data_IF_389779866916
#
_entry.id   IF_389779866916
#
_cell.length_a   1.000
_cell.length_b   1.000
_cell.length_c   1.000
_cell.angle_alpha   90.00
_cell.angle_beta   90.00
_cell.angle_gamma   90.00
#
_symmetry.space_group_name_H-M   'P 1'
#
loop_
_entity.id
_entity.type
_entity.pdbx_description
1 polymer ?
#
# COMPACT_ATOMS: atom_id res chain seq x y z
N UNK A 1 -6.64 -21.56 -6.59
CA UNK A 1 -6.31 -20.88 -5.07
C UNK A 1 -5.99 -21.33 -3.93
N UNK A 2 -5.10 -21.72 -2.76
CA UNK A 2 -4.94 -22.40 -2.03
C UNK A 2 -6.15 -21.63 -0.57
N UNK A 3 -6.49 -22.40 0.32
CA UNK A 3 -7.32 -22.34 1.43
C UNK A 3 -6.21 -21.03 2.12
N UNK A 4 -5.26 -21.36 2.72
CA UNK A 4 -4.47 -19.92 3.25
C UNK A 4 -4.71 -18.46 2.38
N UNK A 5 -4.57 -18.73 0.95
CA UNK A 5 -4.69 -17.28 -0.14
C UNK A 5 -6.42 -16.73 0.45
N UNK A 6 -7.22 -17.62 0.69
CA UNK A 6 -8.56 -17.51 0.44
C UNK A 6 -8.79 -16.56 2.00
N UNK A 7 -8.39 -17.36 3.03
CA UNK A 7 -8.15 -16.71 4.54
C UNK A 7 -7.54 -15.03 4.97
N UNK A 8 -6.40 -15.06 4.58
CA UNK A 8 -5.80 -13.92 4.34
C UNK A 8 -6.56 -12.98 3.67
N UNK A 9 -7.13 -13.14 2.17
CA UNK A 9 -7.96 -12.22 1.79
C UNK A 9 -9.38 -11.97 2.50
N UNK A 10 -9.70 -12.92 3.18
CA UNK A 10 -11.25 -12.49 3.75
C UNK A 10 -10.86 -11.47 5.03
N UNK A 11 -9.95 -12.34 5.43
CA UNK A 11 -9.08 -11.07 6.79
C UNK A 11 -9.13 -9.93 6.45
N UNK A 12 -8.39 -9.48 5.57
CA UNK A 12 -7.92 -7.97 4.77
C UNK A 12 -9.33 -7.35 4.32
N UNK A 13 -10.62 -7.76 3.89
CA UNK A 13 -11.83 -7.49 3.12
C UNK A 13 -12.61 -7.26 4.47
N UNK A 14 -12.74 -7.83 5.09
CA UNK A 14 -13.41 -7.75 6.92
C UNK A 14 -12.70 -6.50 7.41
N UNK A 15 -11.56 -6.22 7.64
CA UNK A 15 -10.97 -5.38 7.86
C UNK A 15 -10.88 -3.83 7.52
N UNK A 16 -10.97 -3.88 5.87
CA UNK A 16 -11.31 -2.59 5.11
C UNK A 16 -12.57 -2.61 5.31
N UNK A 17 -13.86 -3.48 5.51
CA UNK A 17 -14.91 -3.07 5.39
C UNK A 17 -15.90 -2.69 6.67
N UNK A 18 -14.77 -2.94 7.70
CA UNK A 18 -15.22 -2.39 9.14
C UNK A 18 -14.22 -0.61 8.58
N UNK A 19 -14.01 -0.50 8.19
CA UNK A 19 -13.31 1.00 8.35
C UNK A 19 -14.04 1.62 7.12
N UNK A 20 -14.78 1.33 6.22
CA UNK A 20 -15.31 1.60 5.42
C UNK A 20 -14.43 2.25 3.87
N UNK A 21 -13.54 1.38 4.15
CA UNK A 21 -12.52 1.74 3.17
C UNK A 21 -12.83 2.17 1.82
N UNK A 22 -13.54 1.51 0.85
CA UNK A 22 -14.07 1.81 -0.28
C UNK A 22 -15.05 1.93 -0.48
N UNK A 23 -15.74 2.80 -1.37
CA UNK A 23 -16.69 3.42 -1.67
C UNK A 23 -17.21 2.01 -3.27
N UNK A 24 -18.69 2.31 -3.46
CA UNK A 24 -19.18 1.64 -3.72
C UNK A 24 -19.10 2.04 -5.71
N UNK A 25 -18.29 2.80 -5.95
CA UNK A 25 -18.16 2.96 -7.35
C UNK A 25 -16.42 2.17 -6.90
N UNK A 26 -15.94 2.18 -6.69
CA UNK A 26 -14.59 1.34 -6.27
C UNK A 26 -14.92 0.52 -6.57
N UNK A 27 -15.60 -0.39 -5.74
CA UNK A 27 -15.80 -1.86 -5.87
C UNK A 27 -16.11 -2.02 -7.15
N UNK A 28 -17.57 -1.26 -7.62
CA UNK A 28 -17.81 -1.16 -9.25
C UNK A 28 -17.05 -1.03 -10.40
N UNK A 29 -16.19 -0.86 -10.12
CA UNK A 29 -15.18 -0.87 -11.36
C UNK A 29 -15.39 0.80 -12.33
N UNK A 30 -16.42 1.32 -11.80
CA UNK A 30 -17.05 2.41 -11.72
C UNK A 30 -15.67 3.84 -11.81
N UNK A 31 -14.33 3.58 -12.19
CA UNK A 31 -13.06 4.39 -12.17
C UNK A 31 -12.54 5.10 -13.37
N UNK A 32 -12.20 6.19 -13.62
CA UNK A 32 -11.60 6.33 -14.41
C UNK A 32 -10.53 5.69 -15.26
N UNK A 33 -9.36 4.99 -13.75
CA UNK A 33 -7.84 4.90 -14.39
C UNK A 33 -7.90 3.47 -13.18
N UNK A 34 -8.06 2.15 -14.12
CA UNK A 34 -8.04 0.93 -12.89
C UNK A 34 -6.79 0.67 -13.17
N UNK A 35 -5.72 0.22 -12.44
CA UNK A 35 -4.38 -0.56 -12.43
C UNK A 35 -4.81 -1.92 -12.73
N UNK A 36 -5.79 -2.47 -11.79
CA UNK A 36 -6.64 -3.68 -11.59
C UNK A 36 -6.77 -4.30 -13.31
N UNK A 37 -7.50 -3.28 -14.09
CA UNK A 37 -7.47 -3.61 -15.45
C UNK A 37 -6.09 -3.25 -16.40
N UNK A 38 -5.08 -2.88 -16.20
CA UNK A 38 -3.77 -3.06 -16.93
C UNK A 38 -2.90 -3.91 -16.03
N UNK A 39 -3.63 -4.73 -15.10
CA UNK A 39 -2.89 -5.94 -14.80
C UNK A 39 -2.88 -6.79 -15.41
N UNK A 40 -4.28 -7.00 -15.41
CA UNK A 40 -4.88 -8.11 -15.88
C UNK A 40 -4.39 -8.78 -17.04
N UNK A 41 -3.74 -7.79 -17.87
CA UNK A 41 -3.12 -8.42 -19.22
C UNK A 41 -1.82 -8.73 -19.22
N UNK A 42 -1.22 -8.95 -18.38
CA UNK A 42 0.63 -9.10 -17.70
C UNK A 42 0.33 -10.66 -16.71
N UNK A 43 1.04 -11.86 -17.21
CA UNK A 43 0.83 -12.98 -17.17
C UNK A 43 1.25 -13.19 -15.42
N UNK A 44 2.75 -12.31 -15.50
CA UNK A 44 2.91 -12.39 -14.21
C UNK A 44 2.09 -11.82 -13.08
N UNK A 45 1.50 -11.24 -13.36
CA UNK A 45 0.52 -10.38 -12.85
C UNK A 45 -1.01 -10.55 -12.27
N UNK A 46 -1.07 -12.20 -13.05
CA UNK A 46 -2.35 -12.61 -13.20
C UNK A 46 -2.85 -12.51 -11.62
N UNK A 47 -2.33 -13.24 -10.45
CA UNK A 47 -2.34 -14.22 -9.70
C UNK A 47 -2.90 -12.10 -8.48
N UNK A 48 -2.30 -11.29 -9.09
CA UNK A 48 -2.79 -10.20 -8.04
C UNK A 48 -3.84 -9.64 -8.90
N UNK A 49 -4.24 -9.59 -9.96
CA UNK A 49 -5.45 -9.38 -10.81
C UNK A 49 -7.00 -10.41 -10.24
N UNK A 50 -6.08 -11.72 -9.91
CA UNK A 50 -7.86 -12.95 -9.27
C UNK A 50 -7.35 -12.49 -7.46
N UNK A 51 -6.54 -11.59 -7.13
CA UNK A 51 -6.13 -11.67 -5.72
C UNK A 51 -7.63 -10.16 -5.41
N UNK A 52 -7.80 -9.29 -6.81
CA UNK A 52 -8.55 -8.07 -6.66
C UNK A 52 -9.92 -7.97 -6.52
N UNK A 53 -9.90 -8.93 -7.75
CA UNK A 53 -11.21 -9.33 -8.11
C UNK A 53 -11.91 -10.56 -6.79
N UNK A 54 -11.35 -11.20 -6.33
CA UNK A 54 -11.91 -12.35 -5.24
C UNK A 54 -12.01 -10.95 -3.97
N UNK A 55 -11.00 -10.27 -3.33
CA UNK A 55 -11.05 -9.18 -2.71
C UNK A 55 -12.34 -8.41 -2.51
N UNK A 56 -12.70 -7.80 -3.93
CA UNK A 56 -13.58 -6.89 -3.92
C UNK A 56 -15.31 -7.84 -3.76
N UNK A 57 -14.95 -9.13 -4.30
CA UNK A 57 -16.51 -9.71 -3.82
C UNK A 57 -16.58 -10.17 -2.60
N UNK A 58 -15.52 -10.76 -1.66
CA UNK A 58 -15.67 -10.96 -0.82
C UNK A 58 -16.20 -9.07 0.52
N UNK A 59 -15.67 -8.45 0.18
CA UNK A 59 -15.91 -7.28 0.82
C UNK A 59 -17.51 -6.19 0.38
N UNK A 60 -17.83 -6.80 -1.06
CA UNK A 60 -19.09 -6.45 -1.63
C UNK A 60 -20.05 -7.47 -0.26
N UNK A 61 -19.86 -8.59 -0.40
CA UNK A 61 -20.80 -9.77 0.35
C UNK A 61 -20.48 -9.22 2.11
N UNK A 62 -19.37 -7.96 2.46
CA UNK A 62 -19.92 -7.90 3.83
C UNK A 62 -20.42 -6.87 3.95
N UNK A 63 -20.24 -5.41 2.57
CA UNK A 63 -20.91 -4.57 3.27
C UNK A 63 -22.80 -4.38 2.88
N UNK A 64 -23.00 -5.44 1.81
CA UNK A 64 -24.33 -6.43 1.27
C UNK A 64 -24.74 -7.04 2.89
N UNK A 65 -24.64 -7.64 3.89
CA UNK A 65 -24.99 -8.13 4.79
C UNK A 65 -25.21 -7.10 5.74
N UNK A 66 -24.57 -5.87 6.10
CA UNK A 66 -24.43 -4.46 7.08
C UNK A 66 -25.11 -4.10 6.75
N UNK A 67 -25.89 -3.62 5.39
CA UNK A 67 -26.52 -2.39 4.62
C UNK A 67 -27.91 -1.67 5.63
N UNK A 68 -28.35 -2.44 6.89
CA UNK A 68 -28.76 -1.26 7.69
C UNK A 68 -28.42 -0.25 8.09
N UNK A 69 -26.87 0.17 8.83
CA UNK A 69 -26.34 0.89 9.01
C UNK A 69 -25.17 1.82 8.26
N UNK A 70 -24.98 1.36 6.67
CA UNK A 70 -24.08 1.80 6.15
C UNK A 70 -24.65 2.39 5.20
N UNK A 71 -24.55 3.74 5.18
CA UNK A 71 -24.74 4.42 3.67
C UNK A 71 -23.39 4.49 2.48
N UNK A 72 -22.91 4.34 1.62
CA UNK A 72 -21.83 4.32 1.09
C UNK A 72 -21.58 5.61 1.19
N UNK A 73 -20.40 6.05 1.70
CA UNK A 73 -19.79 7.44 1.32
C UNK A 73 -19.79 7.49 -0.01
N UNK A 74 -20.40 8.94 -0.19
CA UNK A 74 -20.25 10.25 -1.56
C UNK A 74 -18.58 9.95 -2.26
N UNK A 75 -18.34 10.24 -3.12
CA UNK A 75 -17.41 9.95 -3.79
C UNK A 75 -16.83 11.51 -4.29
N UNK A 76 -15.59 11.73 -3.34
CA UNK A 76 -14.63 13.19 -3.98
C UNK A 76 -13.00 12.53 -3.96
N UNK A 77 -12.59 11.21 -3.44
CA UNK A 77 -11.55 10.87 -3.66
C UNK A 77 -11.31 10.44 -4.74
N UNK A 78 -10.13 10.98 -5.48
CA UNK A 78 -9.47 10.63 -6.54
C UNK A 78 -8.94 9.30 -6.82
N UNK A 79 -9.19 8.43 -8.46
CA UNK A 79 -8.55 8.22 -9.03
C UNK A 79 -7.85 7.11 -8.79
N UNK A 80 -7.74 6.14 -9.47
CA UNK A 80 -7.55 4.42 -9.09
C UNK A 80 -7.65 4.14 -7.32
N UNK A 81 -7.63 2.84 -7.66
CA UNK A 81 -8.21 1.98 -6.74
C UNK A 81 -6.84 2.08 -6.05
N UNK A 82 -6.44 3.01 -5.13
CA UNK A 82 -5.14 2.47 -4.37
C UNK A 82 -5.27 1.60 -3.56
N UNK A 83 -5.36 0.12 -4.44
CA UNK A 83 -5.17 -1.33 -3.47
C UNK A 83 -4.14 -1.08 -3.35
N UNK A 84 -3.73 -1.57 -1.60
CA UNK A 84 -2.78 -2.24 -1.05
C UNK A 84 -2.09 -3.23 -1.93
N UNK A 85 -0.99 -3.10 -2.35
CA UNK A 85 -0.28 -4.72 -3.27
C UNK A 85 0.34 -5.56 -2.16
N UNK A 86 -0.23 -6.69 -2.86
CA UNK A 86 0.39 -8.01 -2.05
C UNK A 86 1.16 -8.89 -2.55
N UNK A 87 2.09 -9.32 -2.06
CA UNK A 87 3.22 -10.08 -3.16
C UNK A 87 2.65 -11.80 -3.07
N UNK A 88 2.85 -12.81 -3.90
CA UNK A 88 2.87 -14.19 -3.66
C UNK A 88 2.89 -15.01 -2.61
N UNK A 89 4.48 -14.28 -2.09
CA UNK A 89 4.78 -15.45 -0.82
C UNK A 89 4.23 -15.07 0.30
N UNK A 90 3.63 -13.94 0.26
CA UNK A 90 2.47 -12.99 1.73
C UNK A 90 1.48 -14.02 0.99
N UNK A 91 0.66 -14.11 0.04
CA UNK A 91 -0.77 -14.71 -0.04
C UNK A 91 -0.92 -16.18 0.24
N UNK A 92 0.69 -17.00 0.07
CA UNK A 92 0.50 -18.72 0.22
C UNK A 92 0.98 -18.56 1.84
N UNK A 93 1.85 -17.60 2.35
CA UNK A 93 1.91 -18.10 3.73
C UNK A 93 1.35 -17.55 4.65
N UNK A 94 0.31 -16.80 4.13
CA UNK A 94 -0.25 -15.67 5.31
C UNK A 94 0.39 -14.60 6.38
N UNK A 95 1.73 -14.45 6.13
CA UNK A 95 2.27 -13.65 6.38
C UNK A 95 3.21 -12.81 5.73
N UNK A 96 3.37 -11.83 5.98
CA UNK A 96 4.29 -10.63 5.56
C UNK A 96 5.77 -10.80 6.15
N UNK A 97 6.86 -10.47 4.49
CA UNK A 97 7.93 -10.48 5.79
C UNK A 97 8.33 -8.66 6.10
N UNK A 98 7.50 -7.82 5.12
CA UNK A 98 7.93 -6.64 4.91
C UNK A 98 6.23 -5.89 4.73
N UNK A 99 6.20 -4.87 5.34
CA UNK A 99 5.11 -3.92 5.16
C UNK A 99 5.40 -2.80 4.85
N UNK A 100 5.28 -2.00 3.77
CA UNK A 100 5.57 -0.82 3.50
C UNK A 100 4.16 0.30 3.56
N UNK A 101 4.79 1.73 4.26
CA UNK A 101 3.61 2.47 4.62
C UNK A 101 4.07 3.42 3.92
N UNK A 102 3.59 3.96 3.02
CA UNK A 102 3.78 5.43 2.15
C UNK A 102 2.91 6.52 2.76
N UNK A 103 3.14 7.56 2.25
CA UNK A 103 2.08 8.62 2.77
C UNK A 103 0.99 8.65 2.20
N UNK A 104 0.72 8.05 1.21
CA UNK A 104 -0.31 8.40 0.36
C UNK A 104 -0.89 9.75 0.05
N UNK A 105 -1.45 9.66 -1.25
CA UNK A 105 -2.01 11.05 -1.28
C UNK A 105 -3.51 10.95 -1.79
N UNK A 106 -4.37 11.53 -0.94
CA UNK A 106 -5.72 11.74 -1.13
C UNK A 106 -5.63 13.05 -2.20
N UNK A 107 -4.54 13.69 -2.66
CA UNK A 107 -5.02 14.84 -3.02
C UNK A 107 -5.36 14.48 -4.84
N UNK A 108 -6.02 15.10 -5.57
CA UNK A 108 -6.48 14.47 -7.32
C UNK A 108 -5.47 15.18 -7.94
N UNK A 109 -4.22 16.23 -7.31
CA UNK A 109 -3.50 16.88 -8.15
C UNK A 109 -1.89 16.18 -8.61
N UNK A 110 -1.68 14.98 -7.81
CA UNK A 110 -0.32 14.34 -7.77
C UNK A 110 -0.52 12.98 -8.11
N UNK A 111 0.03 12.51 -9.54
CA UNK A 111 -0.82 11.86 -10.10
C UNK A 111 1.14 10.75 -9.48
N UNK A 112 0.92 10.74 -8.40
CA UNK A 112 2.10 9.62 -7.78
C UNK A 112 1.67 8.87 -6.87
N UNK A 113 1.14 8.02 -7.08
CA UNK A 113 1.21 6.46 -6.31
C UNK A 113 2.06 5.44 -6.48
N UNK A 114 3.37 5.14 -5.72
CA UNK A 114 4.12 4.24 -5.29
C UNK A 114 3.13 2.89 -4.78
N UNK A 115 2.14 3.10 -4.57
CA UNK A 115 1.62 1.79 -4.12
C UNK A 115 0.63 1.11 -4.78
N UNK A 116 0.67 2.37 -5.66
CA UNK A 116 -0.34 1.22 -7.20
C UNK A 116 0.56 0.96 -8.38
N UNK A 117 1.71 1.43 -8.74
CA UNK A 117 3.08 1.12 -9.24
C UNK A 117 3.62 -0.17 -8.68
N UNK A 118 3.62 -0.42 -7.39
CA UNK A 118 4.11 -1.44 -6.31
C UNK A 118 3.65 -2.96 -6.98
N UNK A 119 3.15 -3.22 -8.14
CA UNK A 119 2.58 -4.40 -8.42
C UNK A 119 3.81 -4.56 -9.41
N UNK A 120 4.40 -3.61 -10.05
CA UNK A 120 5.51 -3.95 -10.98
C UNK A 120 6.84 -4.09 -10.22
N UNK A 121 6.91 -4.18 -9.00
CA UNK A 121 8.10 -4.32 -8.27
C UNK A 121 9.02 -5.61 -8.18
N UNK A 122 8.00 -6.65 -8.59
CA UNK A 122 8.37 -8.05 -8.74
C UNK A 122 8.85 -8.28 -10.10
N UNK A 123 9.28 -7.11 -11.39
CA UNK A 123 9.85 -7.47 -12.43
C UNK A 123 11.80 -6.46 -12.24
N UNK A 124 12.19 -7.53 -12.33
CA UNK A 124 13.85 -6.62 -12.69
C UNK A 124 13.93 -5.22 -13.47
N UNK A 125 13.27 -5.05 -14.73
CA UNK A 125 13.10 -3.97 -15.02
C UNK A 125 11.39 -4.04 -15.80
N UNK A 126 11.20 -2.58 -15.79
CA UNK A 126 9.82 -1.94 -15.87
C UNK A 126 9.88 -1.44 -17.74
N UNK A 127 10.74 -1.41 -18.08
CA UNK A 127 11.31 -1.06 -19.39
C UNK A 127 9.92 -1.07 -20.46
N UNK A 128 9.29 -1.99 -20.13
CA UNK A 128 8.42 -2.53 -21.09
C UNK A 128 6.94 -2.12 -20.43
N UNK A 129 6.83 -1.40 -19.57
CA UNK A 129 5.80 -0.98 -19.05
C UNK A 129 6.12 0.58 -18.99
N UNK A 130 6.68 1.06 -19.76
CA UNK A 130 6.99 2.70 -19.60
C UNK A 130 5.58 3.37 -19.69
N UNK A 131 4.42 2.82 -20.08
CA UNK A 131 2.85 3.62 -20.89
C UNK A 131 2.55 3.66 -19.88
N UNK A 132 2.47 2.26 -18.72
CA UNK A 132 1.65 2.23 -17.66
C UNK A 132 2.17 2.75 -16.82
N UNK A 133 3.69 3.23 -16.56
CA UNK A 133 4.13 3.90 -15.66
C UNK A 133 3.96 5.41 -16.39
N UNK A 134 3.72 5.86 -16.68
CA UNK A 134 3.53 7.36 -17.52
C UNK A 134 2.63 7.68 -17.64
N UNK A 135 1.23 6.38 -17.29
CA UNK A 135 -0.28 7.20 -16.94
C UNK A 135 -0.35 7.77 -15.03
N UNK A 136 0.53 6.95 -14.07
CA UNK A 136 0.78 6.61 -12.53
C UNK A 136 1.62 7.38 -11.97
N UNK A 137 2.89 7.28 -12.93
CA UNK A 137 3.83 8.42 -12.42
C UNK A 137 4.87 8.87 -13.57
N UNK A 138 4.27 9.87 -13.83
CA UNK A 138 5.06 10.90 -14.73
C UNK A 138 6.96 11.54 -14.38
N UNK A 139 7.04 11.17 -13.43
CA UNK A 139 8.44 11.77 -12.62
C UNK A 139 9.49 10.85 -12.40
N UNK A 140 10.84 11.66 -12.95
CA UNK A 140 11.79 10.38 -13.20
C UNK A 140 12.24 9.98 -11.81
N UNK A 141 12.11 10.51 -10.94
CA UNK A 141 12.63 10.13 -9.25
C UNK A 141 11.70 8.79 -8.69
N UNK A 142 11.40 8.17 -9.32
CA UNK A 142 10.55 6.63 -8.97
C UNK A 142 11.72 5.68 -8.94
N UNK A 143 12.75 5.38 -10.13
CA UNK A 143 14.00 4.17 -9.61
C UNK A 143 14.85 4.96 -8.92
N UNK A 144 15.32 6.30 -8.54
CA UNK A 144 15.44 6.34 -7.29
C UNK A 144 15.17 6.27 -5.68
N UNK A 145 13.65 6.62 -5.93
CA UNK A 145 13.08 6.17 -4.46
C UNK A 145 13.33 4.33 -4.53
N UNK A 146 12.78 3.40 -5.51
CA UNK A 146 13.42 2.34 -5.29
C UNK A 146 14.51 1.80 -4.94
N UNK A 147 15.54 2.28 -5.26
CA UNK A 147 16.83 1.62 -5.19
C UNK A 147 17.14 2.42 -3.61
N UNK A 148 17.03 3.56 -3.42
CA UNK A 148 17.36 4.07 -1.95
C UNK A 148 16.60 3.24 -0.95
N UNK A 149 15.33 3.45 -1.28
CA UNK A 149 14.55 1.80 0.05
C UNK A 149 14.75 0.21 -0.53
N UNK A 150 16.11 0.40 -1.67
CA UNK A 150 16.78 -1.29 -1.49
C UNK A 150 15.95 -2.90 -2.09
N UNK A 151 14.75 -1.62 -2.88
CA UNK A 151 13.44 -2.84 -3.22
C UNK A 151 13.69 -4.04 -4.36
N UNK A 152 13.75 -5.40 -4.56
CA UNK A 152 14.08 -6.07 -5.41
C UNK A 152 12.72 -7.22 -5.54
N UNK A 153 12.88 -7.50 -6.30
CA UNK A 153 11.69 -8.78 -6.82
C UNK A 153 11.61 -9.68 -5.50
N UNK A 154 12.20 -10.01 -4.90
CA UNK A 154 12.27 -10.81 -3.86
C UNK A 154 11.61 -10.09 -2.56
N UNK A 155 12.30 -9.05 -2.37
CA UNK A 155 11.77 -7.79 -1.60
C UNK A 155 10.30 -8.29 -1.95
N UNK A 156 9.89 -7.66 -2.58
CA UNK A 156 8.22 -6.89 -3.32
C UNK A 156 7.11 -8.17 -2.99
N UNK A 157 7.89 -9.73 -3.94
CA UNK A 157 6.89 -10.71 -3.15
C UNK A 157 7.15 -11.11 -2.14
N UNK A 158 7.78 -10.57 -0.88
CA UNK A 158 7.43 -10.87 0.70
C UNK A 158 6.60 -9.36 1.27
N UNK A 159 6.40 -8.94 0.38
CA UNK A 159 5.88 -7.39 1.24
C UNK A 159 4.38 -7.51 1.01
N UNK A 160 3.56 -6.75 2.06
CA UNK A 160 2.41 -5.77 1.87
C UNK A 160 3.25 -4.25 1.47
N UNK A 161 2.59 -3.92 0.40
CA UNK A 161 2.67 -2.88 0.19
C UNK A 161 1.12 -1.41 0.55
N UNK A 162 1.43 -0.19 1.18
CA UNK A 162 0.03 0.95 1.39
C UNK A 162 0.26 1.78 1.38
N UNK A 163 -0.74 2.43 2.10
CA UNK A 163 -0.84 4.05 2.20
C UNK A 163 -1.17 3.85 3.26
N UNK A 164 -0.41 5.18 3.91
CA UNK A 164 -1.04 5.89 5.31
C UNK A 164 -2.39 6.27 5.34
N UNK A 165 -2.91 7.72 4.61
CA UNK A 165 -3.86 8.35 4.44
C UNK A 165 -4.99 7.82 3.27
N UNK A 166 -5.61 6.74 4.41
CA UNK A 166 -6.96 6.25 3.37
C UNK A 166 -8.08 6.32 3.57
N UNK A 167 -8.29 6.90 5.06
CA UNK A 167 -9.60 7.30 5.48
C UNK A 167 -10.00 8.47 5.73
N UNK A 168 -10.78 9.33 4.97
CA UNK A 168 -11.11 10.83 5.23
C UNK A 168 -12.05 10.77 6.62
N UNK A 169 -11.89 12.25 7.52
CA UNK A 169 -12.50 12.65 8.55
C UNK A 169 -13.84 13.56 7.73
N UNK A 170 -14.57 13.49 8.44
CA UNK A 170 -15.94 14.35 8.39
C UNK A 170 -15.78 15.91 7.76
N UNK A 171 -14.29 16.38 7.38
CA UNK A 171 -13.84 17.78 6.61
C UNK A 171 -13.52 17.18 5.37
N UNK A 172 -13.54 16.05 4.83
CA UNK A 172 -13.30 15.05 3.52
C UNK A 172 -11.13 15.60 3.87
N UNK A 173 -10.81 15.94 4.98
CA UNK A 173 -9.12 15.61 5.13
C UNK A 173 -8.67 14.23 6.01
N UNK A 174 -7.85 13.71 5.55
CA UNK A 174 -7.06 12.42 6.51
C UNK A 174 -8.01 12.46 8.11
N UNK A 175 -8.10 11.30 8.52
CA UNK A 175 -8.70 11.06 10.03
C UNK A 175 -7.08 9.87 10.22
N UNK A 176 -6.26 10.77 11.00
CA UNK A 176 -5.29 10.04 11.02
C UNK A 176 -4.99 8.96 12.20
N UNK A 177 -6.39 8.85 12.98
CA UNK A 177 -6.49 7.60 14.26
C UNK A 177 -7.29 6.95 14.13
N UNK A 178 -8.00 7.10 12.51
CA UNK A 178 -8.87 5.43 11.71
C UNK A 178 -7.79 5.17 11.03
N UNK A 179 -6.79 5.57 10.37
CA UNK A 179 -5.80 5.35 9.80
C UNK A 179 -4.82 4.65 10.40
N UNK A 180 -4.25 5.09 11.39
CA UNK A 180 -3.77 4.09 12.03
C UNK A 180 -4.19 2.84 12.80
N UNK A 181 -5.37 3.00 13.11
CA UNK A 181 -6.14 1.66 13.83
C UNK A 181 -6.22 0.79 12.92
N UNK A 182 -6.53 1.03 11.35
CA UNK A 182 -6.37 0.34 10.12
C UNK A 182 -4.91 -0.72 9.83
N UNK A 183 -3.91 0.42 9.95
CA UNK A 183 -2.78 0.16 9.88
C UNK A 183 -2.50 -1.36 10.88
N UNK A 184 -2.96 -1.04 12.06
CA UNK A 184 -2.64 -2.02 13.39
C UNK A 184 -3.26 -3.33 12.78
N UNK A 185 -4.71 -3.27 12.81
CA UNK A 185 -5.50 -4.43 12.38
C UNK A 185 -4.72 -5.15 11.39
N UNK A 186 -4.16 -4.48 10.01
CA UNK A 186 -3.09 -5.20 8.70
C UNK A 186 -1.78 -5.71 9.59
N UNK A 187 -1.37 -4.98 10.45
CA UNK A 187 -0.04 -5.30 10.89
C UNK A 187 -0.39 -6.48 11.53
N UNK A 188 -1.43 -6.44 12.80
CA UNK A 188 -1.85 -7.80 12.89
C UNK A 188 -2.07 -9.26 12.12
N UNK A 189 -2.78 -9.07 11.46
CA UNK A 189 -3.16 -9.98 10.61
C UNK A 189 -1.82 -10.67 9.65
N UNK A 190 -1.12 -9.54 9.28
CA UNK A 190 0.08 -9.95 8.35
C UNK A 190 0.81 -10.03 8.86
N UNK A 191 0.76 -9.63 10.25
CA UNK A 191 2.33 -10.37 11.32
C UNK A 191 3.93 -9.43 10.51
N UNK A 192 3.81 -8.41 9.86
CA UNK A 192 5.07 -8.43 9.17
C UNK A 192 6.47 -8.56 9.76
N UNK A 193 8.02 -8.92 9.33
CA UNK A 193 8.65 -8.96 10.11
C UNK A 193 9.08 -7.61 10.79
N UNK A 194 8.87 -6.49 9.56
CA UNK A 194 9.29 -5.06 9.45
C UNK A 194 8.22 -4.28 8.84
N UNK A 195 7.73 -3.19 9.56
CA UNK A 195 7.08 -2.28 9.38
C UNK A 195 8.39 -1.08 8.63
N UNK A 196 7.66 -0.55 7.45
CA UNK A 196 8.71 0.45 6.63
C UNK A 196 7.82 1.78 6.87
N UNK A 197 7.78 3.27 7.26
CA UNK A 197 7.38 3.81 7.22
C UNK A 197 8.10 4.97 6.47
N UNK A 198 7.41 5.14 5.17
CA UNK A 198 8.22 5.73 4.24
C UNK A 198 7.49 7.68 4.49
N UNK A 199 8.07 8.42 4.82
CA UNK A 199 8.02 9.60 4.65
C UNK A 199 7.52 10.24 6.51
N UNK A 200 7.42 11.48 6.61
CA UNK A 200 7.10 12.04 7.60
C UNK A 200 5.58 11.89 8.50
N UNK A 201 4.42 11.43 7.75
CA UNK A 201 3.31 11.22 8.00
C UNK A 201 3.09 10.13 8.92
N UNK A 202 3.16 8.49 8.32
CA UNK A 202 3.45 7.84 8.63
C UNK A 202 4.73 7.50 9.49
N UNK A 203 5.27 8.45 10.01
CA UNK A 203 6.36 8.27 10.71
C UNK A 203 5.92 9.20 12.07
N UNK A 204 5.31 9.68 12.46
CA UNK A 204 4.93 11.07 12.88
C UNK A 204 3.91 10.01 13.70
N UNK A 205 2.71 9.20 12.72
CA UNK A 205 1.75 8.70 13.65
C UNK A 205 2.28 7.71 14.54
N UNK A 206 3.31 6.73 13.56
CA UNK A 206 3.61 5.66 14.27
C UNK A 206 5.10 5.62 15.21
N UNK A 207 5.29 7.48 15.90
CA UNK A 207 6.33 7.48 16.88
C UNK A 207 6.62 6.61 17.91
N UNK A 208 5.38 6.32 18.92
CA UNK A 208 5.61 5.31 19.84
C UNK A 208 6.01 3.86 19.78
N UNK A 209 5.35 3.77 18.49
CA UNK A 209 5.70 2.49 17.85
C UNK A 209 7.43 2.04 17.33
N UNK A 210 7.56 3.43 17.09
CA UNK A 210 9.44 3.40 16.50
C UNK A 210 10.10 3.55 17.68
N UNK A 211 9.54 3.80 19.15
CA UNK A 211 11.06 3.93 20.02
C UNK A 211 10.29 2.60 20.82
N UNK A 212 9.05 2.40 20.78
CA UNK A 212 9.04 1.19 21.77
C UNK A 212 9.52 -0.53 21.36
N UNK A 213 9.20 -0.41 19.62
CA UNK A 213 9.93 -1.38 19.04
C UNK A 213 10.54 -0.74 17.90
N UNK A 214 11.76 -0.69 17.94
CA UNK A 214 12.56 0.02 16.87
C UNK A 214 13.60 -1.86 15.95
N UNK A 215 13.14 -2.64 16.33
CA UNK A 215 13.64 -3.52 15.60
C UNK A 215 12.07 -3.96 14.89
N UNK A 216 11.13 -3.74 15.20
CA UNK A 216 9.54 -3.91 14.14
C UNK A 216 9.02 -3.32 13.13
N UNK A 217 9.70 -1.75 13.84
CA UNK A 217 9.48 -0.88 13.34
C UNK A 217 10.73 0.52 12.50
N UNK A 218 10.55 0.83 11.62
CA UNK A 218 11.93 1.63 10.83
C UNK A 218 11.28 2.57 10.20
N UNK A 219 11.79 4.30 10.30
CA UNK A 219 11.51 5.12 9.36
C UNK A 219 12.13 5.76 8.05
N UNK A 220 11.83 5.86 7.12
CA UNK A 220 12.57 6.36 6.29
C UNK A 220 12.48 8.15 5.39
N UNK A 221 13.06 8.95 4.99
CA UNK A 221 12.38 10.16 3.65
C UNK A 221 11.90 9.28 2.42
N UNK A 222 10.72 9.67 2.00
CA UNK A 222 10.25 9.41 0.91
C UNK A 222 11.42 9.71 -0.08
N UNK A 223 11.97 11.42 -0.24
CA UNK A 223 12.54 11.68 -0.75
C UNK A 223 13.90 13.02 -0.24
N UNK A 224 14.75 12.59 -0.60
CA UNK A 224 15.96 13.47 0.05
C UNK A 224 16.20 14.88 -0.89
N UNK A 225 15.26 15.01 -1.63
CA UNK A 225 14.69 16.46 -2.30
C UNK A 225 13.61 17.19 -1.90
N UNK A 226 13.58 18.36 -1.33
CA UNK A 226 13.00 19.33 -0.83
C UNK A 226 12.83 18.77 0.95
N UNK A 227 13.34 18.59 1.32
CA UNK A 227 13.42 18.06 2.78
C UNK A 227 14.14 18.85 3.13
N UNK A 228 14.11 19.22 4.81
CA UNK A 228 15.07 19.94 5.71
C UNK A 228 16.47 19.74 5.44
N UNK A 229 17.53 20.51 5.67
CA UNK A 229 19.05 19.99 5.35
C UNK A 229 19.16 18.62 6.38
N UNK A 230 18.97 18.55 7.50
CA UNK A 230 18.90 17.73 8.73
C UNK A 230 18.77 16.22 7.98
N UNK A 231 17.61 16.09 7.07
CA UNK A 231 16.80 15.10 6.72
C UNK A 231 17.74 14.57 5.52
N UNK A 232 18.60 15.84 4.59
CA UNK A 232 19.62 15.15 3.07
C UNK A 232 20.57 14.42 3.93
N UNK A 233 21.04 15.20 4.92
CA UNK A 233 22.35 14.65 5.68
C UNK A 233 22.01 13.33 6.26
N UNK A 234 20.87 12.89 6.95
CA UNK A 234 20.66 11.69 7.71
C UNK A 234 20.35 10.71 6.97
N UNK A 235 19.59 11.22 5.54
CA UNK A 235 18.58 10.15 4.98
C UNK A 235 19.49 9.20 4.37
N UNK A 236 20.55 8.89 3.12
CA UNK A 236 21.64 8.08 3.13
C UNK A 236 22.12 7.12 4.66
N UNK A 237 22.30 7.58 5.21
CA UNK A 237 22.24 6.80 6.71
C UNK A 237 20.84 5.70 7.13
N UNK A 238 20.10 6.46 6.78
CA UNK A 238 18.79 5.72 7.11
C UNK A 238 18.67 4.56 6.11
N UNK A 239 18.36 5.01 4.72
CA UNK A 239 18.20 4.27 3.83
C UNK A 239 19.15 3.07 3.83
N UNK A 240 20.49 3.08 4.27
CA UNK A 240 21.57 1.81 4.87
C UNK A 240 21.04 1.07 6.00
N UNK A 241 20.61 1.49 6.62
CA UNK A 241 19.88 0.85 7.92
C UNK A 241 19.06 -0.34 7.24
N UNK A 242 17.85 1.09 7.04
CA UNK A 242 17.02 -0.35 6.10
C UNK A 242 17.36 -1.06 5.17
N UNK A 243 18.31 -0.97 4.47
CA UNK A 243 19.05 -2.10 3.51
C UNK A 243 19.57 -3.46 4.41
N UNK A 244 20.22 -2.80 5.37
CA UNK A 244 20.64 -3.97 6.40
C UNK A 244 20.05 -5.18 6.91
N UNK A 245 17.94 -4.14 6.85
CA UNK A 245 17.52 -4.84 7.96
C UNK A 245 16.58 -6.12 7.13
N UNK A 246 17.06 -6.16 5.65
CA UNK A 246 16.49 -6.75 5.01
C UNK A 246 17.03 -8.27 5.01
N UNK A 247 18.76 -8.20 5.88
CA UNK A 247 19.54 -9.44 5.13
C UNK A 247 19.58 -9.85 6.71
N UNK A 248 18.30 -9.83 7.81
CA UNK A 248 17.94 -10.91 8.32
C UNK A 248 16.93 -11.11 8.53
#
# INVERSE_FOLDING_TARGET
MGENNIEILRKLSHIHAKYDLYSENQIKGNVRESIIEDIKLIPRLKYLANYYDTYFDEYQKIIEENWNNNTFKGDSIARSTDLPFIGSDVLESGTANYLFVFKGSLQSIEKLSMTVLSCFWIFNSTLQYQNIFNKYWPSQNYNLLLENLGITPEIARKSYVTDFARIPNNKGTRDTNKCKALLLDEIEVLKPNLVVLVGSEPRNAFINELDRNPDKFIAVPFSLKGVPKKTQEDGPLMYEKLRSRYLK
#
